data_IF_261467057089
#
_entry.id   IF_261467057089
#
_cell.length_a   1.000
_cell.length_b   1.000
_cell.length_c   1.000
_cell.angle_alpha   90.00
_cell.angle_beta   90.00
_cell.angle_gamma   90.00
#
_symmetry.space_group_name_H-M   'P 1'
#
loop_
_entity.id
_entity.type
_entity.pdbx_description
1 polymer ?
#
# COMPACT_ATOMS: atom_id res chain seq x y z
N UNK A 1 8.75 -15.35 -0.55
CA UNK A 1 9.46 -15.23 0.62
C UNK A 1 9.09 -14.32 1.59
N UNK A 2 9.22 -13.02 1.39
CA UNK A 2 8.51 -11.93 2.03
C UNK A 2 7.31 -11.74 2.33
N UNK A 3 6.45 -11.73 0.99
CA UNK A 3 4.63 -11.91 1.34
C UNK A 3 4.74 -13.63 2.22
N UNK A 4 4.83 -14.31 2.05
CA UNK A 4 4.85 -15.74 2.73
C UNK A 4 4.81 -15.23 4.19
N UNK A 5 6.02 -14.58 4.96
CA UNK A 5 6.61 -14.60 5.87
C UNK A 5 4.99 -13.73 7.06
N UNK A 6 4.66 -12.40 5.85
CA UNK A 6 3.88 -11.70 6.49
C UNK A 6 2.45 -12.19 6.51
N UNK A 7 2.02 -13.33 6.06
CA UNK A 7 1.00 -13.40 4.94
C UNK A 7 0.42 -12.79 4.08
N UNK A 8 0.04 -13.50 2.69
CA UNK A 8 -0.69 -12.67 1.70
C UNK A 8 -2.17 -12.49 2.29
N UNK A 9 -2.04 -11.04 2.27
CA UNK A 9 -3.23 -10.17 2.89
C UNK A 9 -3.46 -10.73 4.56
N UNK A 10 -2.74 -10.48 4.94
CA UNK A 10 -2.72 -10.55 6.50
C UNK A 10 -1.80 -9.77 7.46
N UNK A 11 -1.49 -8.35 6.52
CA UNK A 11 -0.66 -7.25 7.33
C UNK A 11 -0.77 -6.16 6.12
N UNK A 12 -0.81 -4.76 7.04
CA UNK A 12 -1.06 -3.66 6.48
C UNK A 12 -0.12 -3.30 5.65
N UNK A 13 -0.16 -2.29 4.69
CA UNK A 13 1.35 -2.03 4.03
C UNK A 13 0.94 -0.42 3.82
N UNK A 14 2.49 0.80 4.55
CA UNK A 14 2.40 1.74 3.81
C UNK A 14 3.48 1.82 2.96
N UNK A 15 2.93 3.30 1.79
CA UNK A 15 4.04 3.48 1.51
C UNK A 15 4.20 5.28 1.89
N UNK A 16 5.66 5.82 2.30
CA UNK A 16 5.48 6.97 2.83
C UNK A 16 7.10 7.59 2.32
N UNK A 17 7.10 8.28 1.32
CA UNK A 17 7.76 9.13 0.51
C UNK A 17 8.03 10.62 1.32
N UNK A 18 9.44 10.45 1.65
CA UNK A 18 9.50 11.76 2.67
C UNK A 18 10.69 12.37 1.81
N UNK A 19 11.57 12.39 1.27
CA UNK A 19 12.47 12.69 0.52
C UNK A 19 12.05 13.19 -0.90
N UNK A 20 12.48 15.10 -1.25
CA UNK A 20 12.08 15.27 -3.01
C UNK A 20 10.44 15.06 -3.20
N UNK A 21 10.21 15.87 -2.31
CA UNK A 21 8.79 16.43 -2.39
C UNK A 21 8.62 17.60 -2.31
N UNK A 22 8.45 17.93 -3.77
CA UNK A 22 8.62 19.41 -4.83
C UNK A 22 7.29 20.00 -4.29
N UNK A 23 6.85 19.99 -3.78
CA UNK A 23 4.81 19.47 -3.02
C UNK A 23 5.34 19.65 -1.15
N UNK A 24 5.25 20.67 -0.39
CA UNK A 24 5.47 21.01 0.98
C UNK A 24 3.63 20.46 1.54
N UNK A 25 3.40 20.44 1.62
CA UNK A 25 2.17 19.33 1.96
C UNK A 25 2.02 18.36 1.91
N UNK A 26 2.92 17.74 1.26
CA UNK A 26 3.09 16.11 1.87
C UNK A 26 4.33 15.51 2.78
N UNK A 27 4.60 16.56 3.42
CA UNK A 27 5.36 16.51 4.74
C UNK A 27 4.46 16.50 6.32
N UNK A 28 4.18 15.15 6.46
CA UNK A 28 3.57 14.72 7.47
C UNK A 28 4.74 13.88 8.85
N UNK A 29 4.88 14.42 9.96
CA UNK A 29 4.88 14.20 11.28
C UNK A 29 4.71 12.47 11.37
N UNK A 30 5.25 11.73 11.73
CA UNK A 30 5.05 10.45 12.11
C UNK A 30 3.50 10.02 12.77
N UNK A 31 3.05 11.19 13.99
CA UNK A 31 2.17 11.17 14.82
C UNK A 31 0.71 11.53 13.56
N UNK A 32 0.86 12.61 12.71
CA UNK A 32 -0.07 13.34 12.13
C UNK A 32 -0.61 12.04 10.81
N UNK A 33 1.12 11.31 10.27
CA UNK A 33 0.55 10.15 9.47
C UNK A 33 -0.10 9.36 10.24
N UNK A 34 0.26 8.22 11.29
CA UNK A 34 -0.34 7.29 11.94
C UNK A 34 -1.87 7.77 12.38
N UNK A 35 -2.13 9.40 13.16
CA UNK A 35 -3.44 9.83 13.75
C UNK A 35 -4.51 9.73 12.46
N UNK A 36 -3.75 9.80 11.18
CA UNK A 36 -4.64 10.13 9.56
C UNK A 36 -5.19 8.67 9.35
N UNK A 37 -4.19 7.34 9.55
CA UNK A 37 -4.50 5.81 9.04
C UNK A 37 -4.90 5.27 9.82
N UNK A 38 -4.83 5.46 10.99
CA UNK A 38 -4.91 4.36 12.54
C UNK A 38 -6.24 3.88 12.21
N UNK A 39 -7.28 4.24 11.70
CA UNK A 39 -8.63 4.05 11.53
C UNK A 39 -8.70 3.05 10.23
N UNK A 40 -7.59 2.66 9.61
CA UNK A 40 -7.83 1.57 8.63
C UNK A 40 -6.73 0.88 9.18
N UNK A 41 -6.11 0.93 10.66
CA UNK A 41 -4.71 -0.34 11.02
C UNK A 41 -6.20 -0.94 11.97
N UNK A 42 -5.85 -2.20 11.61
CA UNK A 42 -6.04 -2.81 12.57
C UNK A 42 -5.13 -3.27 13.88
N UNK A 43 -5.40 -3.37 14.99
CA UNK A 43 -4.68 -3.43 16.64
C UNK A 43 -3.74 -5.46 16.02
N UNK A 44 -2.58 -4.78 16.79
CA UNK A 44 -1.91 -6.29 16.52
C UNK A 44 -1.36 -6.90 15.40
N UNK A 45 -2.07 -6.58 14.50
CA UNK A 45 -1.42 -6.78 12.85
C UNK A 45 -0.20 -6.25 12.26
N UNK A 46 0.08 -7.28 11.63
CA UNK A 46 1.45 -6.80 11.11
C UNK A 46 2.04 -5.66 9.79
N UNK A 47 2.72 -4.52 10.12
CA UNK A 47 2.63 -3.67 9.04
C UNK A 47 3.86 -3.74 8.57
N UNK A 48 3.61 -3.67 7.38
CA UNK A 48 5.10 -3.10 6.22
C UNK A 48 4.90 -1.46 6.02
N UNK A 49 5.96 -1.10 6.04
CA UNK A 49 6.17 0.33 5.39
C UNK A 49 7.76 0.37 4.64
N UNK A 50 7.36 0.74 3.10
CA UNK A 50 8.49 1.11 2.12
C UNK A 50 8.38 2.11 2.61
N UNK A 51 9.84 3.04 2.70
CA UNK A 51 9.95 4.37 2.94
C UNK A 51 11.74 4.65 2.47
N UNK A 52 11.76 5.84 2.00
CA UNK A 52 13.04 6.54 2.03
C UNK A 52 12.92 7.33 3.07
N UNK A 53 12.48 7.22 4.12
CA UNK A 53 13.09 7.84 5.90
C UNK A 53 13.91 7.05 6.42
N UNK A 54 15.47 7.69 7.04
CA UNK A 54 15.80 7.21 7.38
C UNK A 54 16.47 7.46 8.93
N UNK A 55 15.97 8.06 9.33
CA UNK A 55 15.54 8.51 10.58
C UNK A 55 14.84 7.13 11.19
N UNK A 56 14.84 6.65 12.41
CA UNK A 56 14.70 5.44 13.49
C UNK A 56 13.47 6.19 14.11
N UNK A 57 13.57 7.35 15.02
CA UNK A 57 12.83 8.13 15.91
C UNK A 57 11.34 8.37 14.90
N UNK A 58 11.07 8.42 13.69
CA UNK A 58 10.18 8.79 12.77
C UNK A 58 9.04 7.32 12.83
N UNK A 59 9.62 6.30 12.86
CA UNK A 59 8.85 5.14 13.43
C UNK A 59 8.85 4.84 14.87
N UNK A 60 8.97 6.05 15.89
CA UNK A 60 8.37 5.39 17.33
C UNK A 60 6.90 5.56 17.31
N UNK A 61 5.99 6.50 16.97
CA UNK A 61 4.63 5.71 17.57
C UNK A 61 4.07 4.92 16.35
N UNK A 62 4.89 4.45 15.50
CA UNK A 62 4.58 3.35 14.97
C UNK A 62 4.72 1.86 15.52
N UNK A 63 5.37 1.86 16.26
CA UNK A 63 6.21 1.07 16.71
C UNK A 63 5.35 0.40 17.97
N UNK A 64 5.35 1.72 18.88
CA UNK A 64 4.48 1.62 19.97
C UNK A 64 3.20 0.73 19.45
N UNK A 65 2.48 1.26 18.49
CA UNK A 65 1.05 0.10 18.07
C UNK A 65 1.04 -0.74 17.31
N UNK A 66 2.33 -0.92 16.88
CA UNK A 66 2.15 -2.14 15.49
C UNK A 66 3.94 -2.77 16.21
N UNK A 67 4.19 -3.52 17.07
CA UNK A 67 5.46 -3.95 17.59
C UNK A 67 5.90 -4.89 16.44
N UNK A 68 5.07 -5.46 15.79
CA UNK A 68 5.20 -6.25 14.46
C UNK A 68 5.61 -5.23 13.07
N UNK A 69 5.87 -4.42 13.43
CA UNK A 69 6.38 -3.07 12.29
C UNK A 69 7.59 -3.93 11.44
N UNK A 70 7.74 -4.06 10.14
CA UNK A 70 8.65 -4.11 9.46
C UNK A 70 9.39 -3.58 8.12
N UNK A 71 10.53 -3.23 8.06
CA UNK A 71 11.03 -2.78 6.81
C UNK A 71 12.00 -3.58 5.75
N UNK A 72 12.09 -3.20 4.77
CA UNK A 72 13.11 -3.69 4.32
C UNK A 72 14.42 -4.29 4.94
N UNK A 73 15.09 -3.50 5.86
CA UNK A 73 16.52 -3.88 6.37
C UNK A 73 15.83 -5.18 7.21
N UNK A 74 14.68 -5.43 7.99
CA UNK A 74 14.34 -6.54 8.59
C UNK A 74 14.22 -7.82 8.18
N UNK A 75 14.08 -8.03 6.46
CA UNK A 75 14.18 -9.36 6.03
C UNK A 75 15.61 -9.70 6.29
N UNK A 76 16.75 -9.45 6.32
CA UNK A 76 17.42 -9.91 6.68
C UNK A 76 18.21 -10.09 8.01
N UNK A 77 17.42 -9.90 8.99
CA UNK A 77 17.35 -10.16 10.07
C UNK A 77 16.69 -11.03 10.77
N UNK A 78 16.85 -11.93 12.13
CA UNK A 78 16.18 -12.68 12.79
C UNK A 78 14.94 -11.71 13.32
N UNK A 79 14.72 -11.00 13.03
CA UNK A 79 13.44 -10.23 13.43
C UNK A 79 12.21 -11.05 12.08
N UNK A 80 12.60 -10.87 11.17
CA UNK A 80 11.66 -11.19 10.46
C UNK A 80 11.90 -12.89 9.91
N UNK A 81 12.62 -13.66 10.95
CA UNK A 81 13.26 -14.55 10.43
C UNK A 81 14.40 -14.77 9.21
N UNK A 82 14.78 -14.25 9.08
CA UNK A 82 15.98 -13.94 8.47
C UNK A 82 15.54 -14.53 6.85
N UNK A 83 14.08 -14.27 6.11
CA UNK A 83 13.65 -14.35 4.70
C UNK A 83 14.59 -14.16 3.99
N UNK A 84 15.38 -13.55 3.66
CA UNK A 84 16.14 -12.90 2.56
C UNK A 84 17.35 -12.39 2.84
N UNK A 85 18.14 -13.67 3.78
CA UNK A 85 19.35 -13.60 4.30
C UNK A 85 20.28 -14.76 3.33
N UNK A 86 21.44 -14.26 2.70
CA UNK A 86 22.18 -15.07 1.65
C UNK A 86 21.53 -14.64 -0.01
N UNK A 87 20.31 -14.06 0.22
CA UNK A 87 20.15 -13.72 -1.22
C UNK A 87 20.33 -11.92 -1.90
N UNK A 88 21.26 -12.50 -2.80
CA UNK A 88 21.87 -11.26 -3.66
C UNK A 88 20.49 -10.33 -4.22
N UNK A 89 20.34 -9.50 -3.91
CA UNK A 89 19.19 -8.80 -4.76
C UNK A 89 19.60 -7.12 -4.77
N UNK A 90 20.22 -7.26 -6.23
CA UNK A 90 20.25 -5.78 -7.17
C UNK A 90 19.93 -4.86 -6.41
N UNK A 91 20.42 -3.81 -6.04
CA UNK A 91 19.60 -2.39 -5.25
C UNK A 91 18.40 -1.80 -6.51
N UNK A 92 19.07 -2.00 -7.62
CA UNK A 92 17.54 -0.91 -8.76
C UNK A 92 16.40 -2.07 -8.89
N UNK A 93 16.34 -3.50 -8.18
CA UNK A 93 15.17 -4.07 -7.85
C UNK A 93 14.52 -3.95 -6.49
N UNK A 94 15.24 -3.83 -5.50
CA UNK A 94 14.61 -3.40 -4.29
C UNK A 94 13.05 -2.67 -4.37
N UNK A 95 13.19 -1.67 -5.06
CA UNK A 95 11.90 -0.81 -4.83
C UNK A 95 10.61 -1.76 -5.45
N UNK A 96 11.23 -2.99 -6.86
CA UNK A 96 9.99 -3.12 -7.33
C UNK A 96 9.47 -4.39 -6.65
N UNK A 97 10.21 -4.91 -5.58
CA UNK A 97 10.27 -5.88 -4.69
C UNK A 97 9.03 -5.47 -3.49
N UNK A 98 9.24 -4.21 -2.88
CA UNK A 98 8.50 -3.61 -2.32
C UNK A 98 7.51 -3.02 -2.80
N UNK A 99 7.31 -2.31 -4.04
CA UNK A 99 6.12 -2.62 -4.03
C UNK A 99 5.51 -4.13 -4.52
N UNK A 100 5.56 -5.47 -5.07
CA UNK A 100 5.22 -6.29 -4.71
C UNK A 100 4.66 -6.35 -3.44
N UNK A 101 5.54 -6.42 -2.20
CA UNK A 101 5.41 -6.40 -0.99
C UNK A 101 4.04 -5.91 -0.57
N UNK A 102 3.94 -4.78 -0.94
CA UNK A 102 3.10 -3.41 -0.19
C UNK A 102 1.82 -3.79 -0.94
N UNK A 103 1.32 -4.44 -2.31
CA UNK A 103 0.34 -4.75 -2.89
C UNK A 103 -0.37 -5.91 -2.66
N UNK A 104 0.44 -6.79 -1.57
CA UNK A 104 -0.02 -8.05 -1.24
C UNK A 104 -0.90 -7.88 0.15
N UNK A 105 -0.45 -6.71 0.59
CA UNK A 105 -1.14 -6.37 2.46
C UNK A 105 -2.50 -6.62 2.26
N UNK A 106 -3.16 -6.60 3.12
CA UNK A 106 -4.47 -6.58 3.53
C UNK A 106 -5.39 -5.29 2.88
N UNK A 107 -4.08 -4.30 3.61
CA UNK A 107 -5.06 -3.15 3.02
C UNK A 107 -3.66 -1.82 2.83
N UNK A 108 -3.91 -0.83 1.99
CA UNK A 108 -2.38 -0.62 1.10
C UNK A 108 -2.99 0.98 1.66
N UNK A 109 -1.66 1.90 1.81
CA UNK A 109 -1.67 2.88 2.22
C UNK A 109 -0.51 3.80 1.81
N UNK A 110 -1.01 4.76 0.51
CA UNK A 110 0.59 5.69 -0.34
C UNK A 110 0.70 6.93 0.17
N UNK A 111 1.66 7.65 -0.75
CA UNK A 111 1.65 8.80 -0.70
C UNK A 111 1.81 9.18 -1.66
N UNK A 112 0.39 10.16 -1.58
CA UNK A 112 -0.50 10.88 -2.40
C UNK A 112 0.57 11.71 -3.79
N UNK A 113 0.24 11.99 -4.94
CA UNK A 113 1.28 12.26 -6.48
C UNK A 113 2.61 11.29 -6.19
N UNK A 114 2.80 9.89 -5.84
CA UNK A 114 4.13 9.10 -5.74
C UNK A 114 3.18 8.17 -6.92
N UNK A 115 4.34 7.88 -7.90
CA UNK A 115 4.19 6.93 -8.93
C UNK A 115 4.42 5.82 -8.64
N UNK A 116 5.22 5.73 -7.24
CA UNK A 116 5.80 4.34 -6.28
C UNK A 116 4.21 3.76 -5.90
N UNK A 117 3.45 4.82 -5.77
CA UNK A 117 2.31 4.02 -4.28
C UNK A 117 0.90 4.01 -5.94
N UNK A 118 1.08 4.56 -6.67
CA UNK A 118 0.22 4.16 -8.04
C UNK A 118 0.54 2.84 -8.36
N UNK A 119 1.94 2.64 -9.09
CA UNK A 119 2.26 1.28 -9.32
C UNK A 119 1.84 0.05 -8.41
N UNK A 120 1.43 0.68 -7.27
CA UNK A 120 0.99 -0.58 -6.28
C UNK A 120 0.05 -0.73 -6.53
N UNK A 121 -1.17 0.41 -6.72
CA UNK A 121 -2.73 0.45 -6.88
C UNK A 121 -3.09 -0.70 -7.66
N UNK A 122 -2.16 -0.46 -8.81
CA UNK A 122 -1.84 -1.19 -10.11
C UNK A 122 -2.25 -2.45 -10.07
N UNK A 123 -1.02 -3.16 -9.43
CA UNK A 123 -0.52 -4.12 -8.93
C UNK A 123 -1.84 -5.07 -7.95
N UNK A 124 -2.52 -3.91 -6.85
CA UNK A 124 -3.42 -4.59 -6.86
C UNK A 124 -4.69 -4.96 -7.22
N UNK A 125 -5.20 -4.22 -8.51
CA UNK A 125 -5.85 -4.33 -9.37
C UNK A 125 -5.65 -5.56 -9.95
N UNK A 126 -4.46 -6.24 -10.08
CA UNK A 126 -4.24 -6.84 -10.93
C UNK A 126 -4.54 -8.68 -10.21
N UNK A 127 -3.99 -8.58 -8.57
CA UNK A 127 -4.01 -9.84 -8.62
C UNK A 127 -5.17 -9.83 -7.15
N UNK A 128 -6.46 -9.39 -7.62
CA UNK A 128 -7.63 -8.98 -7.16
C UNK A 128 -7.20 -8.96 -6.16
N UNK A 129 -6.43 -8.24 -5.32
CA UNK A 129 -6.71 -7.59 -3.87
C UNK A 129 -7.73 -7.35 -3.21
N UNK A 130 -8.23 -7.92 -1.50
CA UNK A 130 -9.33 -7.88 -1.05
C UNK A 130 -10.00 -6.31 -0.46
N UNK A 131 -8.97 -5.39 -0.95
CA UNK A 131 -9.45 -3.88 -0.50
C UNK A 131 -8.64 -3.35 -1.68
N UNK A 132 -8.99 -2.78 -3.00
CA UNK A 132 -8.87 -2.25 -3.99
C UNK A 132 -9.11 -0.80 -3.67
N UNK A 133 -8.96 0.02 -2.34
CA UNK A 133 -9.70 1.23 -2.01
C UNK A 133 -8.28 2.48 -2.46
N UNK A 134 -8.37 3.38 -2.92
CA UNK A 134 -7.40 4.24 -2.80
C UNK A 134 -6.72 4.81 -2.29
N UNK A 135 -5.57 4.57 -0.89
CA UNK A 135 -5.87 5.76 0.77
C UNK A 135 -4.51 6.51 0.32
N UNK A 136 -4.60 7.24 1.07
CA UNK A 136 -3.08 8.05 1.40
C UNK A 136 -2.83 8.68 2.80
N UNK A 137 -2.00 8.37 3.19
CA UNK A 137 -1.34 8.85 4.25
C UNK A 137 -1.15 10.29 4.92
N UNK A 138 -1.36 11.57 3.86
CA UNK A 138 -1.82 12.78 4.34
C UNK A 138 -2.91 12.95 4.76
N UNK A 139 -4.28 11.97 4.20
CA UNK A 139 -5.49 11.81 4.58
C UNK A 139 -6.22 11.38 5.88
N UNK A 140 -6.90 12.25 6.16
CA UNK A 140 -7.70 11.51 7.75
C UNK A 140 -9.17 10.38 7.11
N UNK A 141 -8.49 9.29 7.34
CA UNK A 141 -9.88 8.16 7.21
C UNK A 141 -10.82 7.60 8.15
N UNK A 142 -11.75 7.35 8.08
CA UNK A 142 -12.95 7.22 9.17
C UNK A 142 -12.86 5.63 8.97
N UNK A 143 -12.85 4.85 10.23
CA UNK A 143 -13.21 3.34 10.49
C UNK A 143 -14.41 2.84 9.39
N UNK A 144 -15.61 4.10 9.07
CA UNK A 144 -17.07 3.75 8.34
C UNK A 144 -16.05 3.39 7.16
N UNK A 145 -16.25 2.14 5.89
CA UNK A 145 -16.08 1.91 4.66
C UNK A 145 -16.80 2.88 3.68
N UNK A 146 -18.03 3.13 4.08
CA UNK A 146 -18.61 4.07 3.41
C UNK A 146 -18.44 5.10 2.79
N UNK A 147 -18.02 5.89 3.78
CA UNK A 147 -17.29 7.42 4.20
C UNK A 147 -16.18 7.68 2.99
N UNK A 148 -15.15 6.08 3.39
CA UNK A 148 -14.42 6.21 2.53
C UNK A 148 -14.36 6.33 1.18
N UNK A 149 -15.52 4.85 0.56
CA UNK A 149 -15.86 5.11 -0.72
C UNK A 149 -16.32 6.07 -1.42
N UNK A 150 -17.08 7.08 -0.42
CA UNK A 150 -17.70 8.65 -0.75
C UNK A 150 -16.27 9.63 -1.51
N UNK A 151 -15.46 9.03 -0.86
CA UNK A 151 -14.70 10.52 -0.47
C UNK A 151 -13.51 9.67 -1.74
N UNK A 152 -13.90 8.68 -2.65
CA UNK A 152 -13.23 8.53 -3.77
C UNK A 152 -13.58 8.73 -5.08
N UNK A 153 -15.58 8.27 -4.87
CA UNK A 153 -16.27 8.27 -6.03
C UNK A 153 -15.93 9.65 -7.03
N UNK A 154 -15.88 10.72 -6.24
CA UNK A 154 -15.83 12.25 -6.83
C UNK A 154 -14.08 12.36 -7.07
N UNK A 155 -13.39 12.39 -8.15
CA UNK A 155 -12.52 13.15 -8.68
C UNK A 155 -12.27 14.77 -8.47
N UNK A 156 -11.78 15.05 -7.50
CA UNK A 156 -11.38 16.46 -7.55
C UNK A 156 -10.10 16.28 -8.02
N UNK A 157 -10.25 18.19 -9.40
CA UNK A 157 -8.66 18.44 -9.54
C UNK A 157 -7.70 17.36 -10.46
N UNK A 158 -6.87 18.06 -9.85
CA UNK A 158 -5.44 17.48 -9.90
C UNK A 158 -5.38 15.90 -9.66
N UNK A 159 -6.62 15.39 -8.76
CA UNK A 159 -6.65 13.91 -8.54
C UNK A 159 -6.97 13.30 -9.73
N UNK A 160 -6.77 13.31 -10.99
CA UNK A 160 -7.12 12.09 -12.63
C UNK A 160 -5.97 12.13 -12.74
N UNK A 161 -4.74 11.77 -11.95
CA UNK A 161 -3.37 11.23 -11.97
C UNK A 161 -2.99 10.05 -10.77
N UNK A 162 -4.22 10.31 -9.82
CA UNK A 162 -4.71 8.84 -8.73
C UNK A 162 -5.20 7.70 -9.82
N UNK A 163 -4.69 6.61 -9.67
CA UNK A 163 -5.31 5.53 -10.23
C UNK A 163 -7.03 5.16 -9.22
N UNK A 164 -7.80 5.51 -9.95
CA UNK A 164 -9.05 5.16 -9.40
C UNK A 164 -9.24 3.41 -9.59
N UNK A 165 -10.06 3.05 -8.34
CA UNK A 165 -10.71 1.60 -7.75
C UNK A 165 -11.45 1.12 -8.73
N UNK A 166 -12.32 2.37 -9.43
CA UNK A 166 -12.93 2.03 -10.50
C UNK A 166 -12.33 1.18 -12.03
N UNK A 167 -11.65 1.64 -12.55
CA UNK A 167 -10.51 0.99 -13.31
C UNK A 167 -9.98 -0.89 -13.39
N UNK A 168 -10.80 -0.74 -12.02
CA UNK A 168 -10.13 -2.33 -11.88
C UNK A 168 -11.51 -3.36 -11.16
N UNK A 169 -12.79 -2.46 -12.01
CA UNK A 169 -13.53 -3.20 -11.53
C UNK A 169 -14.04 -4.34 -13.11
N UNK A 170 -13.92 -4.07 -14.02
CA UNK A 170 -14.61 -4.31 -15.47
C UNK A 170 -13.21 -5.37 -15.80
N UNK A 171 -11.69 -5.24 -14.99
CA UNK A 171 -10.90 -6.40 -15.28
C UNK A 171 -11.55 -8.26 -14.49
N UNK A 172 -12.03 -7.76 -13.67
CA UNK A 172 -12.54 -8.83 -12.84
C UNK A 172 -13.66 -9.39 -13.20
N UNK A 173 -14.94 -9.10 -13.91
CA UNK A 173 -15.65 -9.41 -14.65
C UNK A 173 -15.84 -10.21 -15.75
N UNK A 174 -15.34 -11.40 -15.74
CA UNK A 174 -15.02 -12.14 -16.84
C UNK A 174 -16.09 -12.37 -17.46
N UNK A 175 -17.29 -11.71 -17.39
CA UNK A 175 -18.37 -11.76 -18.34
C UNK A 175 -18.29 -11.11 -19.61
N UNK A 176 -17.22 -10.48 -19.94
CA UNK A 176 -17.15 -9.92 -21.41
C UNK A 176 -16.53 -10.54 -22.69
N UNK A 177 -16.01 -11.90 -22.11
CA UNK A 177 -15.29 -12.89 -23.12
C UNK A 177 -16.40 -14.35 -23.42
N UNK A 178 -17.65 -14.08 -22.96
CA UNK A 178 -18.58 -15.36 -23.04
C UNK A 178 -19.83 -14.66 -23.64
N UNK A 179 -19.90 -13.76 -24.73
CA UNK A 179 -20.89 -12.73 -25.41
C UNK A 179 -20.64 -13.12 -26.94
N UNK A 180 -19.47 -13.58 -27.53
CA UNK A 180 -18.64 -13.81 -28.96
C UNK A 180 -19.15 -14.87 -29.37
N UNK A 181 -19.77 -15.73 -28.63
CA UNK A 181 -19.77 -17.39 -29.20
C UNK A 181 -21.42 -17.50 -29.74
N UNK A 182 -22.29 -16.07 -29.40
CA UNK A 182 -23.58 -16.32 -29.77
C UNK A 182 -23.82 -15.55 -30.84
N UNK A 183 -22.95 -14.64 -32.06
CA UNK A 183 -23.67 -14.41 -32.88
C UNK A 183 -22.97 -15.23 -34.32
N UNK A 184 -23.44 -16.86 -34.35
CA UNK A 184 -23.01 -17.51 -35.46
C UNK A 184 -23.74 -18.75 -35.08
N UNK A 185 -24.83 -18.40 -35.66
CA UNK A 185 -25.73 -19.35 -36.16
C UNK A 185 -26.91 -18.15 -37.23
#
# INVERSE_FOLDING_TARGET
RVVAKLGAFQYSALHIRRNDLQYKGSWSNASVTLRNVRALLLEGEPLYIATDEMNPDFFAPFLERHPQLYQWKDMFTERAGSVLKGVQIPRKLIGCIEQAICAMGRRFIGTEHSTFSGYINRIRGYVDAPDKLTYYHNTLWSADMEVNKRKQTKPKGQRYLADSPLMWQTTASREWYTRESDLGA
#
